data_IF_621930760303
#
_entry.id   IF_621930760303
#
_cell.length_a   1.000
_cell.length_b   1.000
_cell.length_c   1.000
_cell.angle_alpha   90.00
_cell.angle_beta   90.00
_cell.angle_gamma   90.00
#
_symmetry.space_group_name_H-M   'P 1'
#
loop_
_entity.id
_entity.type
_entity.pdbx_description
1 polymer ?
#
# COMPACT_ATOMS: atom_id res chain seq x y z
N UNK A 1 5.81 -15.80 11.31
CA UNK A 1 5.65 -16.86 10.14
C UNK A 1 6.56 -17.85 10.22
N UNK A 2 8.31 -17.37 10.26
CA UNK A 2 8.80 -18.40 10.67
C UNK A 2 9.08 -18.93 11.81
N UNK A 3 8.42 -18.20 12.98
CA UNK A 3 8.86 -19.06 14.15
C UNK A 3 7.69 -19.88 14.51
N UNK A 4 6.51 -20.02 13.40
CA UNK A 4 5.56 -20.69 14.05
C UNK A 4 4.30 -19.80 14.78
N UNK A 5 5.00 -18.94 15.77
CA UNK A 5 3.60 -18.05 16.41
C UNK A 5 2.43 -17.65 15.88
N UNK A 6 2.60 -17.67 14.17
CA UNK A 6 1.33 -17.24 13.17
C UNK A 6 1.64 -18.21 12.38
N UNK A 7 0.42 -18.36 11.67
CA UNK A 7 0.16 -19.34 10.67
C UNK A 7 0.60 -18.83 9.18
N UNK A 8 0.24 -17.53 9.00
CA UNK A 8 0.33 -16.06 8.01
C UNK A 8 0.44 -15.10 8.20
N UNK A 9 0.61 -14.46 6.98
CA UNK A 9 0.59 -12.91 7.00
C UNK A 9 -0.49 -12.40 6.24
N UNK A 10 -1.65 -12.08 6.87
CA UNK A 10 -2.92 -12.12 5.52
C UNK A 10 -2.93 -10.11 5.92
N UNK A 11 -2.84 -9.10 5.50
CA UNK A 11 -3.21 -8.04 5.47
C UNK A 11 -2.77 -6.80 4.39
N UNK A 12 -2.14 -5.62 4.78
CA UNK A 12 -1.76 -5.30 3.34
C UNK A 12 -0.04 -5.23 3.24
N UNK A 13 -0.11 -6.81 2.93
CA UNK A 13 1.31 -6.80 2.54
C UNK A 13 2.14 -7.28 1.27
N UNK A 14 2.65 -6.49 0.55
CA UNK A 14 3.56 -6.05 -0.53
C UNK A 14 4.15 -7.35 -0.86
N UNK A 15 4.06 -8.19 -1.94
CA UNK A 15 4.83 -9.39 -2.70
C UNK A 15 5.82 -8.59 -3.20
N UNK A 16 5.52 -7.31 -3.60
CA UNK A 16 7.04 -6.97 -4.35
C UNK A 16 8.35 -6.86 -3.31
N UNK A 17 8.92 -7.61 -4.25
CA UNK A 17 10.97 -7.75 -3.25
C UNK A 17 10.63 -8.32 -2.37
N UNK A 18 9.80 -9.65 -2.02
CA UNK A 18 9.84 -10.62 -1.07
C UNK A 18 9.21 -11.99 -1.75
N UNK A 19 9.12 -11.72 -2.79
CA UNK A 19 9.03 -13.33 -3.48
C UNK A 19 9.60 -14.47 -3.37
N UNK A 20 10.35 -14.46 -3.26
CA UNK A 20 11.73 -15.34 -2.90
C UNK A 20 11.80 -15.83 -1.39
N UNK A 21 11.32 -15.14 -0.31
CA UNK A 21 11.32 -14.82 0.97
C UNK A 21 10.25 -15.71 1.61
N UNK A 22 9.43 -15.66 1.08
CA UNK A 22 7.55 -16.31 1.97
C UNK A 22 7.41 -17.39 0.62
N UNK A 23 6.73 -18.21 1.07
CA UNK A 23 5.76 -19.00 -0.07
C UNK A 23 4.30 -17.96 0.22
N UNK A 24 3.56 -17.69 -1.56
CA UNK A 24 2.92 -16.82 -1.53
C UNK A 24 1.32 -17.46 -1.68
N UNK A 25 0.32 -17.05 -1.69
CA UNK A 25 -1.24 -16.85 -1.82
C UNK A 25 -1.56 -15.83 -2.48
N UNK A 26 -2.61 -16.11 -3.42
CA UNK A 26 -3.32 -14.58 -4.34
C UNK A 26 -1.75 -14.44 -5.71
N UNK A 27 -1.79 -13.12 -6.07
CA UNK A 27 -2.21 -12.12 -5.18
C UNK A 27 -3.37 -11.68 -5.01
N UNK A 28 -4.35 -11.06 -3.67
CA UNK A 28 -6.05 -10.94 -3.62
C UNK A 28 -6.27 -9.78 -4.47
N UNK A 29 -5.86 -8.90 -4.23
CA UNK A 29 -6.08 -7.79 -4.65
C UNK A 29 -4.80 -6.57 -5.52
N UNK A 30 -4.84 -5.86 -5.92
CA UNK A 30 -3.88 -4.87 -6.32
C UNK A 30 -4.12 -3.66 -4.89
N UNK A 31 -3.10 -3.02 -4.73
CA UNK A 31 -2.69 -2.15 -4.17
C UNK A 31 -1.73 -0.44 -4.40
N UNK A 32 -2.41 0.45 -4.49
CA UNK A 32 -1.29 1.35 -4.83
C UNK A 32 -0.52 1.98 -3.73
N UNK A 33 0.81 2.36 -3.64
CA UNK A 33 1.41 2.94 -2.75
C UNK A 33 1.26 4.65 -3.10
N UNK A 34 0.48 5.87 -2.52
CA UNK A 34 0.38 7.20 -3.55
C UNK A 34 1.12 8.20 -2.20
N UNK A 35 0.76 9.39 -2.80
CA UNK A 35 1.59 10.52 -1.91
C UNK A 35 0.40 11.19 -1.97
N UNK A 36 0.23 11.65 -0.85
CA UNK A 36 -1.10 12.78 -0.27
C UNK A 36 -0.76 13.80 0.21
N UNK A 37 -1.56 15.21 0.20
CA UNK A 37 -1.27 16.09 0.89
C UNK A 37 -2.09 16.66 1.01
N UNK A 38 -2.46 17.85 1.90
CA UNK A 38 -3.65 19.07 2.19
C UNK A 38 -4.72 18.72 0.83
N UNK A 39 -5.89 18.99 0.39
CA UNK A 39 -6.78 19.02 -0.44
C UNK A 39 -6.61 20.46 -0.82
N UNK A 40 -5.85 21.95 0.09
CA UNK A 40 -5.73 23.04 -0.52
C UNK A 40 -4.40 23.04 -0.80
N UNK A 41 -3.70 22.26 -0.81
CA UNK A 41 -1.79 22.20 -1.11
C UNK A 41 -1.68 22.62 -2.46
N UNK A 42 -0.84 23.57 -2.85
CA UNK A 42 -0.16 23.75 -4.44
C UNK A 42 0.51 22.53 -5.00
N UNK A 43 0.63 21.33 -4.30
CA UNK A 43 1.63 20.03 -4.51
C UNK A 43 0.26 19.37 -5.59
N UNK A 44 0.94 19.22 -6.79
CA UNK A 44 -0.17 18.48 -7.70
C UNK A 44 0.58 17.38 -8.26
N UNK A 45 2.31 16.98 -8.02
CA UNK A 45 2.83 15.82 -8.69
C UNK A 45 4.05 15.66 -7.84
N UNK A 46 4.97 14.49 -8.13
CA UNK A 46 6.03 13.98 -7.20
C UNK A 46 7.14 14.77 -6.96
N UNK A 47 6.90 15.33 -8.01
CA UNK A 47 8.23 17.02 -8.54
C UNK A 47 8.18 17.92 -7.69
N UNK A 48 6.95 18.51 -7.17
CA UNK A 48 6.69 19.75 -6.46
C UNK A 48 6.70 19.30 -4.76
N UNK A 49 7.31 18.13 -4.11
CA UNK A 49 7.71 17.72 -3.03
C UNK A 49 8.97 18.68 -2.86
N UNK A 50 9.86 19.24 -4.05
CA UNK A 50 11.20 19.84 -3.46
C UNK A 50 11.03 20.56 -2.41
N UNK A 51 11.88 20.49 -1.61
CA UNK A 51 12.14 21.08 -0.01
C UNK A 51 11.05 20.92 0.68
N UNK A 52 9.87 19.69 0.50
CA UNK A 52 8.81 19.41 1.44
C UNK A 52 9.60 18.65 2.60
N UNK A 53 8.65 18.08 3.52
CA UNK A 53 8.36 16.97 4.60
C UNK A 53 7.26 16.44 4.47
N UNK A 54 7.41 15.14 4.40
CA UNK A 54 7.25 13.83 3.83
C UNK A 54 7.20 13.06 5.07
N UNK A 55 6.02 12.45 5.97
CA UNK A 55 5.71 11.80 6.32
C UNK A 55 5.52 9.72 5.80
N UNK A 56 6.02 9.20 6.36
CA UNK A 56 6.13 7.50 5.55
C UNK A 56 6.42 6.64 6.79
N UNK A 57 5.58 5.54 6.65
CA UNK A 57 5.60 4.47 7.64
C UNK A 57 7.10 3.74 7.71
N UNK A 58 7.67 3.86 9.14
CA UNK A 58 9.30 2.94 8.97
C UNK A 58 8.64 1.63 8.51
N UNK A 59 10.18 1.15 8.09
CA UNK A 59 9.78 -0.14 7.09
C UNK A 59 8.95 -0.59 6.18
N UNK A 60 8.09 0.19 5.67
CA UNK A 60 6.92 0.51 4.55
C UNK A 60 7.90 1.04 3.21
N UNK A 61 7.17 0.48 2.11
CA UNK A 61 7.93 0.51 0.52
C UNK A 61 8.11 2.01 0.14
N UNK A 62 7.46 2.90 1.12
CA UNK A 62 7.41 4.44 0.62
C UNK A 62 8.77 4.67 1.29
N UNK A 63 8.59 4.49 2.52
CA UNK A 63 9.97 5.06 2.99
C UNK A 63 11.42 4.40 1.89
N UNK A 64 11.49 3.13 2.22
CA UNK A 64 12.92 3.03 0.66
C UNK A 64 12.74 3.40 -0.37
N UNK A 65 11.72 4.04 -0.87
CA UNK A 65 11.36 4.92 -2.14
C UNK A 65 11.76 5.66 -1.84
N UNK A 66 11.84 6.35 -1.02
CA UNK A 66 12.10 7.85 -0.58
C UNK A 66 13.19 8.14 -0.17
N UNK A 67 14.01 7.18 0.69
CA UNK A 67 15.40 7.14 1.14
C UNK A 67 16.24 6.85 0.32
N UNK A 68 15.96 5.60 -0.59
CA UNK A 68 17.07 5.30 -1.42
C UNK A 68 17.08 6.08 -2.86
N UNK A 69 16.30 6.89 -2.97
CA UNK A 69 16.04 7.56 -4.42
C UNK A 69 15.32 7.11 -5.81
N UNK A 70 14.98 6.11 -5.08
CA UNK A 70 14.87 4.74 -6.38
C UNK A 70 14.25 5.55 -7.38
N UNK A 71 13.10 6.01 -7.25
CA UNK A 71 12.36 7.05 -7.87
C UNK A 71 12.71 8.56 -8.92
N UNK A 72 13.22 8.32 -9.89
CA UNK A 72 13.61 9.42 -10.61
C UNK A 72 12.76 11.02 -10.61
N UNK A 73 11.21 10.41 -10.15
CA UNK A 73 10.06 11.83 -10.27
C UNK A 73 10.50 12.30 -8.81
N UNK A 74 11.08 11.92 -7.68
CA UNK A 74 11.04 12.68 -6.25
C UNK A 74 12.02 13.24 -5.96
N UNK A 75 11.79 14.86 -5.91
CA UNK A 75 13.05 15.39 -5.74
C UNK A 75 13.80 15.00 -4.70
N UNK A 76 15.34 14.54 -4.53
CA UNK A 76 16.18 14.80 -3.30
C UNK A 76 16.61 15.51 -1.97
N UNK A 77 16.20 16.45 -2.37
CA UNK A 77 15.75 17.45 -1.16
C UNK A 77 14.29 17.08 -0.09
N UNK A 78 13.72 16.15 -0.58
CA UNK A 78 12.33 15.90 0.64
C UNK A 78 13.20 15.46 1.71
N UNK A 79 12.69 16.16 2.73
CA UNK A 79 12.73 15.60 4.11
C UNK A 79 11.79 14.67 4.32
N UNK A 80 12.18 13.39 4.57
CA UNK A 80 11.57 12.27 4.75
C UNK A 80 11.76 12.43 6.43
N UNK A 81 10.46 11.94 7.07
CA UNK A 81 10.15 11.32 8.59
C UNK A 81 9.67 10.07 8.96
N UNK A 82 10.60 9.59 9.19
CA UNK A 82 9.56 7.85 9.32
C UNK A 82 8.80 7.65 10.43
N UNK A 83 7.93 7.38 10.57
CA UNK A 83 6.97 6.94 11.28
C UNK A 83 6.25 5.41 11.73
N UNK A 84 6.39 5.35 12.94
CA UNK A 84 6.36 3.89 13.36
C UNK A 84 4.91 3.74 13.10
N UNK A 85 3.95 4.55 14.03
CA UNK A 85 2.47 4.35 14.07
C UNK A 85 2.07 4.89 12.39
N UNK A 86 1.33 4.58 12.09
CA UNK A 86 0.18 5.09 10.48
C UNK A 86 -0.81 5.74 11.31
N UNK A 87 -1.18 5.50 11.98
CA UNK A 87 -2.34 7.03 12.80
C UNK A 87 -1.83 7.89 13.06
N UNK A 88 -0.80 8.02 13.35
CA UNK A 88 0.00 9.23 13.74
C UNK A 88 0.60 10.16 12.54
N UNK A 89 0.93 9.05 11.61
CA UNK A 89 1.38 9.59 10.43
C UNK A 89 0.42 10.57 9.51
N UNK A 90 -1.15 9.96 9.62
CA UNK A 90 -1.88 10.67 8.35
C UNK A 90 -2.44 11.63 9.36
N UNK A 91 -2.54 11.96 10.90
CA UNK A 91 -2.73 12.82 11.52
C UNK A 91 -1.62 14.29 11.61
N UNK A 92 -0.31 13.66 11.54
CA UNK A 92 0.55 14.56 11.11
C UNK A 92 -0.07 15.60 9.76
N UNK A 93 -0.38 15.11 9.11
CA UNK A 93 -0.92 16.09 7.45
C UNK A 93 -1.89 16.45 8.13
N UNK A 94 -3.29 15.81 8.69
CA UNK A 94 -4.50 16.81 9.00
C UNK A 94 -4.10 17.74 9.77
N UNK A 95 -3.23 17.85 10.89
CA UNK A 95 -2.46 19.16 11.65
C UNK A 95 -1.60 20.27 11.03
N UNK A 96 -1.61 19.87 9.73
CA UNK A 96 -0.16 20.57 8.91
C UNK A 96 1.04 20.37 9.51
N UNK A 97 1.72 19.09 10.24
CA UNK A 97 2.87 18.92 10.73
C UNK A 97 4.00 18.94 9.50
N UNK A 98 3.43 18.36 8.52
CA UNK A 98 4.24 17.36 7.18
C UNK A 98 3.72 18.33 6.31
N UNK A 99 3.90 18.17 4.60
CA UNK A 99 3.06 18.73 3.53
C UNK A 99 2.40 17.43 2.57
N UNK A 100 3.03 16.74 3.10
CA UNK A 100 2.30 15.17 2.28
C UNK A 100 2.92 13.92 3.21
N UNK A 101 2.02 12.93 2.93
CA UNK A 101 2.36 11.35 3.68
C UNK A 101 2.68 10.58 2.37
N UNK A 102 2.95 9.29 2.67
CA UNK A 102 2.89 8.74 1.01
C UNK A 102 2.84 7.07 2.27
N UNK A 103 1.64 6.24 1.59
CA UNK A 103 1.16 5.39 2.36
C UNK A 103 0.57 4.07 0.94
N UNK A 104 -0.58 3.25 1.65
CA UNK A 104 -1.20 2.68 1.21
C UNK A 104 -2.67 3.67 0.35
N UNK A 105 -3.06 3.62 -0.62
CA UNK A 105 -4.25 4.38 -0.86
C UNK A 105 -5.67 4.20 -0.27
N UNK A 106 -5.61 2.81 0.09
CA UNK A 106 -6.64 2.48 0.62
C UNK A 106 -6.73 3.14 2.44
N UNK A 107 -5.38 2.71 2.95
CA UNK A 107 -5.57 3.52 4.33
C UNK A 107 -5.37 4.51 4.47
N UNK A 108 -5.08 5.54 3.32
CA UNK A 108 -5.32 7.34 3.20
C UNK A 108 -7.01 7.73 3.13
N UNK A 109 -7.87 7.11 1.64
CA UNK A 109 -9.08 6.69 1.86
C UNK A 109 -10.32 6.47 3.63
N UNK A 110 -9.71 5.55 3.43
CA UNK A 110 -10.04 4.59 5.11
C UNK A 110 -10.07 6.05 6.16
N UNK A 111 -8.83 6.29 6.37
CA UNK A 111 -8.80 7.63 7.27
C UNK A 111 -9.36 8.55 7.14
N UNK A 112 -9.44 8.85 5.60
CA UNK A 112 -9.85 10.46 5.05
C UNK A 112 -11.53 10.34 5.72
N UNK A 113 -12.47 9.33 5.57
CA UNK A 113 -13.49 9.02 6.16
C UNK A 113 -13.74 8.79 7.24
N UNK A 114 -13.02 7.91 7.92
CA UNK A 114 -12.99 7.86 9.44
C UNK A 114 -12.90 9.76 10.28
N UNK A 115 -12.57 10.23 9.48
CA UNK A 115 -11.64 11.19 10.42
C UNK A 115 -12.81 12.78 9.84
N UNK A 116 -13.42 12.17 8.50
CA UNK A 116 -13.65 13.58 8.08
C UNK A 116 -13.25 14.94 7.82
N UNK A 117 -11.84 14.24 7.14
CA UNK A 117 -10.63 15.13 6.77
C UNK A 117 -10.18 14.92 5.13
N UNK A 118 -9.94 15.79 4.66
CA UNK A 118 -9.70 15.45 2.86
C UNK A 118 -8.17 16.11 2.58
N UNK A 119 -7.92 15.02 1.62
CA UNK A 119 -6.78 14.71 1.28
C UNK A 119 -6.93 14.95 -0.23
N UNK A 120 -5.81 15.36 -0.98
CA UNK A 120 -5.37 14.89 -2.14
C UNK A 120 -4.58 14.13 -2.52
N UNK A 121 -4.79 12.98 -3.35
CA UNK A 121 -3.72 11.48 -3.31
C UNK A 121 -3.17 12.50 -4.60
N UNK A 122 -2.00 12.38 -4.84
CA UNK A 122 -1.38 12.40 -6.33
C UNK A 122 -1.88 11.58 -7.40
N UNK A 123 -2.12 11.76 -8.68
CA UNK A 123 -2.35 11.00 -9.81
C UNK A 123 -1.07 10.03 -9.59
N UNK A 124 0.16 9.99 -9.88
CA UNK A 124 1.27 9.73 -10.10
C UNK A 124 1.48 8.33 -8.61
N UNK A 125 1.17 7.01 -8.81
CA UNK A 125 1.59 6.04 -7.95
C UNK A 125 2.74 6.03 -7.84
N UNK A 126 3.13 5.89 -6.17
CA UNK A 126 4.91 5.63 -6.04
C UNK A 126 5.00 3.93 -6.53
N UNK A 127 4.28 3.56 -6.38
CA UNK A 127 4.37 1.57 -6.51
C UNK A 127 2.66 1.01 -6.77
N UNK A 128 2.88 0.58 -7.82
CA UNK A 128 1.44 -0.07 -7.87
C UNK A 128 2.32 -2.09 -7.69
N UNK A 129 1.47 -2.48 -6.71
CA UNK A 129 1.85 -3.82 -6.26
C UNK A 129 0.82 -4.75 -5.66
N UNK A 130 0.93 -6.02 -5.84
CA UNK A 130 -0.14 -7.45 -5.62
C UNK A 130 0.32 -7.55 -3.69
N UNK A 131 -0.91 -7.63 -3.38
CA UNK A 131 -0.85 -7.87 -1.91
C UNK A 131 -1.62 -9.26 -2.11
N UNK A 132 -0.73 -9.84 -1.14
CA UNK A 132 -0.41 -11.31 -0.99
C UNK A 132 -0.94 -12.14 0.24
N UNK A 133 -0.87 -13.35 0.72
CA UNK A 133 -0.88 -13.94 1.94
C UNK A 133 0.45 -14.62 1.87
N UNK A 134 1.40 -14.52 3.10
CA UNK A 134 2.63 -15.21 3.36
C UNK A 134 2.83 -16.05 4.40
N UNK A 135 2.78 -17.12 3.64
CA UNK A 135 3.71 -17.66 4.79
C UNK A 135 4.65 -18.56 4.60
N UNK A 136 5.10 -19.11 5.77
CA UNK A 136 6.95 -19.18 6.04
C UNK A 136 7.64 -20.04 4.94
N UNK A 137 8.59 -19.14 4.29
CA UNK A 137 9.45 -20.39 3.14
C UNK A 137 9.58 -21.86 3.47
N UNK A 138 9.74 -22.57 4.08
CA UNK A 138 9.66 -23.81 4.55
C UNK A 138 7.91 -24.45 5.30
N UNK A 139 7.13 -24.03 4.37
CA UNK A 139 5.91 -24.76 4.86
C UNK A 139 5.12 -25.31 3.98
N UNK A 140 5.75 -26.45 4.49
CA UNK A 140 4.52 -27.75 3.41
C UNK A 140 3.58 -28.15 3.40
N UNK A 141 2.43 -27.26 4.26
CA UNK A 141 0.77 -27.94 4.12
C UNK A 141 0.29 -27.44 2.97
N UNK A 142 0.88 -27.27 1.72
CA UNK A 142 0.40 -26.63 0.58
C UNK A 142 -0.81 -25.35 0.75
N UNK A 143 -0.94 -24.52 1.68
CA UNK A 143 -2.00 -23.84 2.11
C UNK A 143 -1.91 -22.87 0.91
N UNK A 144 -0.77 -22.21 0.48
CA UNK A 144 -0.50 -21.40 -0.63
C UNK A 144 -0.97 -21.70 -1.67
N UNK A 145 -0.78 -22.76 -2.17
CA UNK A 145 -1.66 -23.12 -3.27
C UNK A 145 -3.26 -23.39 -3.47
N UNK A 146 -3.75 -24.32 -2.29
CA UNK A 146 -5.20 -23.96 -2.04
C UNK A 146 -5.57 -22.65 -1.66
N UNK A 147 -5.44 -21.72 -1.29
CA UNK A 147 -5.77 -20.45 -1.16
C UNK A 147 -6.10 -19.34 -2.29
N UNK A 148 -4.89 -19.41 -3.06
CA UNK A 148 -4.63 -19.37 -4.55
C UNK A 148 -5.35 -19.49 -5.21
N UNK A 149 -5.91 -21.34 -5.40
CA UNK A 149 -7.06 -21.55 -6.39
C UNK A 149 -8.53 -20.77 -5.72
N UNK A 150 -8.59 -21.02 -4.59
CA UNK A 150 -10.23 -20.42 -3.92
C UNK A 150 -10.20 -19.07 -4.15
N UNK A 151 -9.09 -18.02 -4.25
CA UNK A 151 -8.74 -16.63 -4.39
C UNK A 151 -9.92 -16.68 -5.88
N UNK A 152 -8.71 -17.09 -6.87
CA UNK A 152 -9.22 -17.68 -8.02
C UNK A 152 -10.60 -17.98 -8.41
N UNK A 153 -11.58 -18.65 -8.05
CA UNK A 153 -12.78 -18.74 -8.23
C UNK A 153 -12.96 -17.58 -7.29
N UNK A 154 -12.86 -17.26 -6.08
CA UNK A 154 -13.66 -16.02 -5.79
C UNK A 154 -13.32 -14.59 -6.80
N UNK A 155 -12.51 -14.41 -7.18
CA UNK A 155 -12.20 -13.66 -8.55
C UNK A 155 -13.61 -14.14 -9.42
N UNK A 156 -13.45 -15.04 -10.28
CA UNK A 156 -14.01 -15.90 -11.60
C UNK A 156 -15.77 -15.65 -11.36
N UNK A 157 -16.32 -16.08 -9.69
CA UNK A 157 -17.47 -15.81 -9.44
C UNK A 157 -18.20 -14.70 -8.87
N UNK A 158 -17.19 -13.29 -9.70
CA UNK A 158 -17.61 -11.71 -8.40
C UNK A 158 -17.35 -12.02 -6.85
N UNK A 159 -16.95 -12.85 -6.15
CA UNK A 159 -17.48 -12.94 -4.61
C UNK A 159 -16.35 -11.90 -4.21
N UNK A 160 -14.96 -11.59 -4.98
CA UNK A 160 -13.90 -10.70 -4.30
C UNK A 160 -14.25 -9.86 -4.41
N UNK A 161 -14.85 -8.90 -5.78
CA UNK A 161 -15.44 -7.73 -5.88
C UNK A 161 -16.42 -7.52 -5.01
N UNK A 162 -17.87 -8.13 -4.68
CA UNK A 162 -18.73 -8.04 -3.69
C UNK A 162 -18.07 -7.33 -2.21
N UNK A 163 -17.21 -8.54 -2.54
CA UNK A 163 -16.22 -8.12 -0.67
C UNK A 163 -15.90 -6.65 -0.37
N UNK A 164 -14.69 -6.44 -1.40
CA UNK A 164 -14.17 -5.24 -1.71
C UNK A 164 -14.94 -4.21 -2.20
N UNK A 165 -16.48 -4.08 -2.55
CA UNK A 165 -16.77 -3.21 -2.97
C UNK A 165 -17.96 -2.61 -1.14
N UNK A 166 -17.71 -3.71 -0.34
CA UNK A 166 -18.10 -2.79 0.76
C UNK A 166 -17.43 -1.95 1.46
N UNK A 167 -16.34 -2.18 0.98
CA UNK A 167 -15.37 -0.87 1.60
C UNK A 167 -14.70 -0.10 0.86
N UNK A 168 -14.44 -0.29 -0.31
CA UNK A 168 -13.74 0.52 -1.45
C UNK A 168 -14.79 0.43 -2.63
N UNK A 169 -14.55 1.76 -3.02
CA UNK A 169 -15.62 2.49 -4.26
C UNK A 169 -14.48 1.60 -5.68
N UNK A 170 -15.81 1.76 -6.65
CA UNK A 170 -14.73 1.06 -7.64
C UNK A 170 -14.01 -0.26 -7.57
N UNK A 171 -14.76 -1.50 -6.71
CA UNK A 171 -14.08 -2.86 -6.51
C UNK A 171 -13.08 -3.13 -7.90
N UNK A 172 -14.02 -3.06 -9.10
CA UNK A 172 -13.16 -3.86 -9.75
C UNK A 172 -11.64 -3.30 -10.27
N UNK A 173 -11.28 -2.14 -10.10
CA UNK A 173 -9.34 -1.45 -10.24
C UNK A 173 -8.82 -2.45 -9.59
N UNK A 174 -9.01 -2.65 -8.02
CA UNK A 174 -8.37 -3.70 -7.21
C UNK A 174 -7.76 -5.03 -7.42
N UNK A 175 -8.88 -5.30 -8.85
CA UNK A 175 -8.54 -7.15 -8.90
C UNK A 175 -8.07 -6.93 -10.27
N UNK A 176 -7.39 -5.70 -10.54
CA UNK A 176 -6.50 -6.05 -12.04
C UNK A 176 -4.96 -6.35 -11.75
N UNK A 177 -5.18 -7.68 -10.89
CA UNK A 177 -4.02 -8.23 -10.73
C UNK A 177 -2.80 -8.85 -12.03
N UNK A 178 -3.43 -8.99 -12.70
CA UNK A 178 -2.55 -9.32 -13.61
C UNK A 178 -1.88 -8.01 -14.63
N UNK A 179 -1.64 -6.55 -14.18
CA UNK A 179 -1.43 -5.80 -14.90
C UNK A 179 -0.36 -5.25 -13.49
N UNK A 180 0.11 -6.53 -12.42
CA UNK A 180 1.14 -5.97 -12.02
C UNK A 180 2.72 -6.20 -12.54
N UNK A 181 3.34 -5.04 -12.51
CA UNK A 181 4.62 -5.31 -13.36
C UNK A 181 4.92 -5.34 -14.84
N UNK A 182 3.60 -4.31 -15.44
CA UNK A 182 3.61 -3.95 -16.71
C UNK A 182 3.95 -2.45 -16.74
#
# INVERSE_FOLDING_TARGET
VESGAIDCIWGCFSMDGREEVYRWAGPYMVSRQVAAVDADSSIRALSDLAGKTVAVQSTGKPEEIFLTGSDPRIPQSVEVLSIENRSVQYAMLACGYVDGIAAHETGILQYMKDNAVDFRILEEPLLVTGLGIAFAKNDTRGLDSQLTDTLAQMRADGTLERIIGRYLENASQYLEVDTIGA
#
